data_IF_303931545149
#
_entry.id   IF_303931545149
#
_cell.length_a   1.000
_cell.length_b   1.000
_cell.length_c   1.000
_cell.angle_alpha   90.00
_cell.angle_beta   90.00
_cell.angle_gamma   90.00
#
_symmetry.space_group_name_H-M   'P 1'
#
loop_
_entity.id
_entity.type
_entity.pdbx_description
1 polymer ?
#
# COMPACT_ATOMS: atom_id res chain seq x y z
N UNK A 1 -18.09 -13.84 -15.32
CA UNK A 1 -18.11 -12.33 -14.97
C UNK A 1 -17.30 -11.85 -15.95
N UNK A 2 -18.37 -10.91 -17.02
CA UNK A 2 -17.68 -9.99 -18.16
C UNK A 2 -16.99 -8.93 -17.51
N UNK A 3 -16.06 -7.66 -18.33
CA UNK A 3 -15.38 -7.27 -17.42
C UNK A 3 -16.87 -5.57 -17.09
N UNK A 4 -18.13 -5.35 -17.82
CA UNK A 4 -18.81 -4.77 -17.77
C UNK A 4 -19.92 -4.97 -16.30
N UNK A 5 -19.96 -6.03 -16.34
CA UNK A 5 -20.57 -7.15 -14.81
C UNK A 5 -19.98 -7.10 -13.92
N UNK A 6 -18.26 -6.57 -13.97
CA UNK A 6 -17.37 -6.44 -12.42
C UNK A 6 -17.39 -5.41 -12.80
N UNK A 7 -17.09 -4.34 -13.37
CA UNK A 7 -17.13 -2.85 -12.80
C UNK A 7 -18.27 -1.93 -12.40
N UNK A 8 -19.67 -3.10 -12.76
CA UNK A 8 -21.07 -2.21 -12.24
C UNK A 8 -21.08 -2.97 -10.81
N UNK A 9 -20.54 -4.13 -10.76
CA UNK A 9 -20.13 -4.54 -9.09
C UNK A 9 -19.42 -3.90 -8.25
N UNK A 10 -18.20 -3.59 -8.97
CA UNK A 10 -17.15 -2.69 -8.23
C UNK A 10 -18.00 -1.33 -7.56
N UNK A 11 -18.75 -0.43 -8.72
CA UNK A 11 -19.39 0.43 -8.63
C UNK A 11 -20.40 0.57 -7.64
N UNK A 12 -21.60 -0.91 -7.34
CA UNK A 12 -21.82 -0.96 -6.83
C UNK A 12 -21.75 -1.09 -4.81
N UNK A 13 -20.38 -1.77 -5.01
CA UNK A 13 -19.37 -1.83 -3.65
C UNK A 13 -19.23 -0.47 -3.62
N UNK A 14 -18.76 0.43 -4.24
CA UNK A 14 -18.55 1.74 -3.99
C UNK A 14 -19.59 2.47 -3.32
N UNK A 15 -20.54 2.52 -3.90
CA UNK A 15 -22.08 3.39 -3.81
C UNK A 15 -22.40 2.77 -2.00
N UNK A 16 -22.63 1.57 -2.09
CA UNK A 16 -22.97 0.74 -0.32
C UNK A 16 -22.02 1.44 0.44
N UNK A 17 -20.69 0.98 0.44
CA UNK A 17 -19.71 1.14 1.23
C UNK A 17 -19.23 2.27 1.80
N UNK A 18 -18.77 2.88 0.74
CA UNK A 18 -17.69 3.93 0.36
C UNK A 18 -18.39 5.35 0.92
N UNK A 19 -18.36 6.05 1.54
CA UNK A 19 -19.02 7.25 2.24
C UNK A 19 -18.00 8.52 1.52
N UNK A 20 -18.73 9.72 1.24
CA UNK A 20 -18.07 10.56 1.16
C UNK A 20 -17.53 11.33 2.22
N UNK A 21 -15.75 11.54 2.02
CA UNK A 21 -14.44 11.59 2.55
C UNK A 21 -15.22 13.10 3.13
N UNK A 22 -15.75 12.54 4.46
CA UNK A 22 -15.92 14.77 4.94
C UNK A 22 -14.44 14.91 5.49
N UNK A 23 -14.01 15.97 4.73
CA UNK A 23 -13.02 16.42 5.54
C UNK A 23 -12.95 17.16 7.08
N UNK A 24 -13.18 16.42 8.04
CA UNK A 24 -13.34 16.67 8.89
C UNK A 24 -11.69 17.05 9.30
N UNK A 25 -11.50 18.41 9.28
CA UNK A 25 -10.18 19.25 9.74
C UNK A 25 -9.78 19.51 8.54
N UNK A 26 -9.68 20.02 7.92
CA UNK A 26 -7.99 20.92 7.50
C UNK A 26 -7.43 21.31 8.17
N UNK A 27 -6.32 20.98 9.14
CA UNK A 27 -5.20 21.39 9.48
C UNK A 27 -4.97 22.69 8.46
N UNK A 28 -4.66 24.03 9.09
CA UNK A 28 -4.04 24.83 8.11
C UNK A 28 -3.16 24.26 6.96
N UNK A 29 -2.10 23.59 7.33
CA UNK A 29 -1.05 23.46 6.65
C UNK A 29 -0.95 22.17 5.12
N UNK A 30 -2.10 22.08 4.99
CA UNK A 30 -2.80 21.40 3.57
C UNK A 30 -2.99 19.55 3.21
N UNK A 31 -3.49 19.79 2.45
CA UNK A 31 -3.91 18.16 2.02
C UNK A 31 -2.88 16.92 2.88
N UNK A 32 -3.69 16.36 3.72
CA UNK A 32 -2.68 15.88 4.58
C UNK A 32 -2.52 14.27 3.96
N UNK A 33 -3.15 14.00 3.29
CA UNK A 33 -2.77 12.58 2.15
C UNK A 33 -2.04 13.02 1.43
N UNK A 34 -1.88 13.87 0.57
CA UNK A 34 -0.83 14.49 -0.31
C UNK A 34 0.76 14.39 0.57
N UNK A 35 0.02 15.27 1.49
CA UNK A 35 1.93 15.45 2.36
C UNK A 35 2.24 13.83 2.83
N UNK A 36 0.97 12.89 2.96
CA UNK A 36 1.52 11.51 3.48
C UNK A 36 2.07 10.64 2.29
N UNK A 37 1.60 11.01 1.02
CA UNK A 37 1.63 10.81 -0.22
C UNK A 37 3.59 11.27 -0.43
N UNK A 38 3.85 12.15 -0.29
CA UNK A 38 5.30 13.01 -0.58
C UNK A 38 6.43 12.37 0.21
N UNK A 39 6.18 12.27 1.96
CA UNK A 39 6.64 11.60 2.45
C UNK A 39 6.49 10.47 2.35
N UNK A 40 5.75 9.34 2.38
CA UNK A 40 5.51 7.57 1.86
C UNK A 40 6.47 7.46 0.72
N UNK A 41 6.70 8.42 -0.60
CA UNK A 41 7.27 7.87 -1.40
C UNK A 41 8.63 8.35 -1.36
N UNK A 42 8.90 9.29 -0.82
CA UNK A 42 10.10 9.46 -0.03
C UNK A 42 10.94 8.48 0.41
N UNK A 43 10.39 8.04 1.39
CA UNK A 43 10.79 7.19 2.35
C UNK A 43 11.13 6.06 1.86
N UNK A 44 10.04 5.50 0.34
CA UNK A 44 10.15 4.47 -0.33
C UNK A 44 11.29 4.14 -1.09
N UNK A 45 11.92 5.30 -1.24
CA UNK A 45 13.08 5.71 -2.41
C UNK A 45 14.46 5.15 -1.80
N UNK A 46 14.09 5.84 -0.40
CA UNK A 46 15.10 6.04 0.36
C UNK A 46 15.59 4.61 1.11
N UNK A 47 14.38 3.91 1.27
CA UNK A 47 14.11 2.05 1.70
C UNK A 47 15.28 1.21 0.05
N UNK A 48 15.23 2.25 -0.80
CA UNK A 48 15.23 1.14 -2.15
C UNK A 48 16.55 1.40 -2.22
N UNK A 49 16.94 2.54 -1.89
CA UNK A 49 18.63 3.20 -1.96
C UNK A 49 19.48 2.43 -0.41
N UNK A 50 18.74 2.15 0.50
CA UNK A 50 19.53 1.53 1.43
C UNK A 50 19.44 0.22 1.32
N UNK A 51 18.51 -0.37 1.04
CA UNK A 51 18.71 -1.74 0.18
C UNK A 51 20.28 -2.25 -0.84
N UNK A 52 20.30 -1.36 -1.61
CA UNK A 52 21.51 -1.48 -2.54
C UNK A 52 22.58 -1.07 -1.27
N UNK A 53 22.86 -0.40 -0.44
CA UNK A 53 23.81 0.03 0.58
C UNK A 53 23.81 -0.71 1.75
N UNK A 54 22.87 -1.70 2.10
CA UNK A 54 22.66 -2.37 3.53
C UNK A 54 24.02 -3.05 4.42
N UNK A 55 24.90 -2.61 3.69
CA UNK A 55 26.12 -2.60 4.80
C UNK A 55 26.82 -1.51 5.36
N UNK A 56 25.77 0.04 5.20
CA UNK A 56 25.98 1.14 5.87
C UNK A 56 25.02 1.12 7.13
N UNK A 57 25.84 0.97 8.33
CA UNK A 57 24.91 0.92 9.61
C UNK A 57 23.87 2.30 10.11
N UNK A 58 24.84 3.79 9.38
CA UNK A 58 24.34 4.96 9.26
C UNK A 58 22.97 5.09 8.97
N UNK A 59 23.10 4.63 7.09
CA UNK A 59 21.65 4.63 6.94
C UNK A 59 20.90 3.43 7.21
N UNK A 60 20.90 2.52 7.76
CA UNK A 60 20.07 1.46 8.41
C UNK A 60 18.88 2.21 9.37
N UNK A 61 20.09 3.14 10.04
CA UNK A 61 19.82 3.82 11.37
C UNK A 61 18.62 4.96 10.61
N UNK A 62 19.19 5.97 9.87
CA UNK A 62 18.41 6.37 9.36
C UNK A 62 16.98 5.80 8.66
N UNK A 63 16.97 4.92 7.87
CA UNK A 63 15.83 4.27 7.43
C UNK A 63 15.24 3.87 8.55
N UNK A 64 15.11 3.22 9.73
CA UNK A 64 15.01 2.87 11.08
C UNK A 64 14.08 4.14 11.50
N UNK A 65 14.36 5.39 11.47
CA UNK A 65 14.04 6.46 12.39
C UNK A 65 12.75 7.30 11.41
N UNK A 66 13.18 7.20 10.00
CA UNK A 66 11.79 7.78 8.84
C UNK A 66 10.73 6.44 9.08
N UNK A 67 11.25 5.03 9.37
CA UNK A 67 10.10 3.90 9.12
C UNK A 67 9.02 4.24 10.46
N UNK A 68 9.53 4.90 11.35
CA UNK A 68 8.37 5.57 12.56
C UNK A 68 7.97 6.90 12.04
N UNK A 69 7.11 7.00 11.32
CA UNK A 69 5.86 7.77 10.45
C UNK A 69 4.55 6.75 10.57
N UNK A 70 3.94 7.70 11.23
CA UNK A 70 2.67 7.99 11.91
C UNK A 70 1.40 7.87 10.36
N UNK A 71 2.05 8.33 8.91
CA UNK A 71 1.68 8.31 8.13
C UNK A 71 1.33 6.84 7.09
N UNK A 72 1.59 5.69 7.26
CA UNK A 72 0.87 4.08 7.58
C UNK A 72 -0.57 3.63 8.23
N UNK A 73 -0.39 4.49 9.41
CA UNK A 73 -1.19 4.10 9.91
C UNK A 73 -2.03 5.08 9.53
N UNK A 74 -2.26 6.28 9.48
CA UNK A 74 -2.93 7.68 9.07
C UNK A 74 -4.26 7.12 8.00
N UNK A 75 -3.30 6.92 6.88
CA UNK A 75 -3.35 6.26 5.24
C UNK A 75 -4.28 5.11 5.92
N UNK A 76 -4.11 3.92 6.51
CA UNK A 76 -4.97 2.98 6.62
C UNK A 76 -6.19 3.31 7.34
N UNK A 77 -6.28 4.15 8.42
CA UNK A 77 -7.19 4.67 9.28
C UNK A 77 -8.54 5.39 8.51
N UNK A 78 -7.80 6.40 7.26
CA UNK A 78 -8.70 6.53 6.27
C UNK A 78 -9.35 5.75 5.83
N UNK A 79 -8.51 4.89 5.06
CA UNK A 79 -9.25 4.25 4.48
C UNK A 79 -10.71 2.88 5.21
N UNK A 80 -10.38 3.02 6.69
CA UNK A 80 -11.28 2.29 6.99
C UNK A 80 -12.55 3.40 7.29
N UNK A 81 -12.09 4.42 7.56
CA UNK A 81 -13.12 5.84 7.73
C UNK A 81 -14.29 6.05 6.71
N UNK A 82 -13.45 5.62 5.43
CA UNK A 82 -13.68 6.14 4.47
C UNK A 82 -15.17 5.16 3.91
N UNK A 83 -14.66 4.14 4.72
CA UNK A 83 -15.45 2.80 4.37
C UNK A 83 -15.17 1.71 3.24
N UNK A 84 -13.50 1.90 3.06
CA UNK A 84 -13.06 1.28 1.76
C UNK A 84 -12.41 0.08 2.01
N UNK A 85 -12.03 -0.22 3.12
CA UNK A 85 -12.05 -1.59 3.88
C UNK A 85 -12.71 -2.45 4.34
N UNK A 86 -14.21 -1.82 4.61
CA UNK A 86 -15.42 -2.43 4.47
C UNK A 86 -15.87 -3.07 3.05
N UNK A 87 -15.65 -2.26 2.50
CA UNK A 87 -15.91 -2.67 1.06
C UNK A 87 -14.78 -3.73 -0.05
N UNK A 88 -13.63 -3.75 0.82
CA UNK A 88 -12.92 -4.84 0.18
C UNK A 88 -13.13 -6.02 1.17
N UNK A 89 -13.81 -6.13 2.25
CA UNK A 89 -13.85 -7.05 3.30
C UNK A 89 -15.01 -8.01 2.77
N UNK A 90 -16.15 -7.17 2.16
CA UNK A 90 -17.50 -7.66 1.94
C UNK A 90 -17.98 -8.72 0.62
N UNK A 91 -16.67 -8.22 -0.40
CA UNK A 91 -16.65 -9.45 -1.51
C UNK A 91 -15.80 -9.51 -1.92
N UNK A 92 -13.97 -10.14 -0.87
CA UNK A 92 -13.03 -10.42 -1.72
C UNK A 92 -12.91 -11.43 -2.48
N UNK A 93 -13.52 -12.86 -3.01
CA UNK A 93 -13.76 -13.45 -3.75
C UNK A 93 -14.47 -12.41 -5.29
N UNK A 94 -14.75 -11.39 -5.40
CA UNK A 94 -14.74 -10.80 -6.43
C UNK A 94 -13.62 -9.57 -6.55
N UNK A 95 -13.89 -8.90 -5.58
CA UNK A 95 -12.27 -7.51 -5.40
C UNK A 95 -11.23 -7.64 -5.46
N UNK A 96 -10.98 -9.28 -5.26
CA UNK A 96 -9.23 -9.65 -5.06
C UNK A 96 -8.99 -11.01 -6.63
N UNK A 97 -10.57 -11.87 -5.97
CA UNK A 97 -9.91 -13.05 -7.16
C UNK A 97 -10.30 -12.87 -8.28
N UNK A 98 -11.34 -12.28 -8.79
CA UNK A 98 -11.36 -11.02 -10.68
C UNK A 98 -10.21 -10.11 -10.30
N UNK A 99 -9.32 -9.79 -9.67
CA UNK A 99 -9.31 -7.72 -9.57
C UNK A 99 -8.34 -8.09 -11.11
N UNK A 100 -8.54 -6.61 -11.65
CA UNK A 100 -8.16 -6.87 -13.36
C UNK A 100 -7.87 -5.17 -13.84
N UNK A 101 -6.38 -5.66 -14.26
CA UNK A 101 -5.45 -4.19 -15.21
C UNK A 101 -6.42 -3.56 -15.44
N UNK A 102 -7.50 -3.55 -15.82
CA UNK A 102 -8.38 -2.64 -16.41
C UNK A 102 -9.24 -1.68 -15.38
N UNK A 103 -9.00 -2.12 -14.19
CA UNK A 103 -9.86 -1.55 -12.69
C UNK A 103 -8.67 -0.77 -12.09
N UNK A 104 -7.68 -1.12 -12.33
CA UNK A 104 -6.44 -0.09 -12.11
C UNK A 104 -5.94 1.47 -12.92
N UNK A 105 -6.45 2.62 -12.14
CA UNK A 105 -6.26 3.65 -13.27
C UNK A 105 -4.67 4.22 -13.35
N UNK A 106 -4.54 4.94 -14.19
CA UNK A 106 -2.89 5.46 -14.65
C UNK A 106 -2.58 6.14 -13.27
N UNK A 107 -3.39 7.08 -12.37
CA UNK A 107 -2.85 7.36 -11.41
C UNK A 107 -1.96 6.49 -10.59
N UNK A 108 -2.48 4.92 -10.71
CA UNK A 108 -1.36 4.35 -9.57
C UNK A 108 -0.32 4.10 -10.40
N UNK A 109 -0.05 3.86 -11.51
CA UNK A 109 1.25 3.90 -12.45
C UNK A 109 2.32 4.89 -12.44
N UNK A 110 1.50 6.31 -11.87
CA UNK A 110 1.86 7.52 -11.80
C UNK A 110 2.36 7.46 -10.27
N UNK A 111 1.67 7.01 -9.11
CA UNK A 111 2.15 6.85 -7.82
C UNK A 111 3.16 5.59 -7.66
N UNK A 112 3.09 4.62 -8.20
CA UNK A 112 4.14 3.72 -7.92
C UNK A 112 5.81 4.15 -8.98
N UNK A 113 5.27 5.00 -9.71
CA UNK A 113 6.48 5.48 -10.19
C UNK A 113 7.40 6.35 -9.05
N UNK A 114 6.69 7.23 -8.35
CA UNK A 114 6.59 8.18 -7.42
C UNK A 114 7.52 6.92 -6.20
N UNK A 115 7.43 6.29 -6.06
CA UNK A 115 7.94 5.56 -5.02
C UNK A 115 8.80 5.12 -5.45
N UNK A 116 9.64 4.83 -6.97
CA UNK A 116 10.65 4.24 -7.10
C UNK A 116 10.94 2.81 -7.88
N UNK A 117 9.24 2.46 -8.03
CA UNK A 117 9.28 1.16 -8.59
C UNK A 117 9.51 1.86 -10.39
N UNK A 118 10.47 0.76 -10.85
CA UNK A 118 11.25 0.80 -12.21
C UNK A 118 10.15 0.84 -13.30
N UNK A 119 9.33 -0.81 -13.34
CA UNK A 119 8.57 -1.20 -14.02
C UNK A 119 6.83 -0.94 -13.59
N UNK A 120 6.21 0.12 -13.03
CA UNK A 120 4.87 -0.10 -12.66
C UNK A 120 3.88 -0.65 -13.25
N UNK A 121 3.75 -1.14 -14.75
CA UNK A 121 2.64 -2.06 -14.98
C UNK A 121 3.21 -3.61 -15.30
N UNK A 122 4.48 -3.79 -15.05
CA UNK A 122 4.61 -5.30 -14.45
C UNK A 122 4.58 -5.38 -12.53
N UNK A 123 4.95 -4.03 -11.91
CA UNK A 123 4.82 -4.50 -10.96
C UNK A 123 3.22 -4.92 -10.39
N UNK A 124 2.46 -3.28 -10.74
CA UNK A 124 0.78 -3.92 -11.17
C UNK A 124 0.37 -5.48 -11.25
N UNK A 125 0.97 -5.77 -12.07
CA UNK A 125 0.79 -7.36 -12.99
C UNK A 125 0.97 -8.31 -11.70
N UNK A 126 2.43 -8.14 -11.59
CA UNK A 126 2.67 -9.16 -10.42
C UNK A 126 1.70 -9.39 -8.79
N UNK A 127 0.94 -7.90 -8.46
CA UNK A 127 0.65 -7.25 -7.46
C UNK A 127 -0.87 -8.30 -7.45
N UNK A 128 -1.05 -7.90 -8.74
CA UNK A 128 -2.76 -8.74 -8.82
C UNK A 128 -2.70 -9.95 -8.67
N UNK A 129 -1.67 -10.81 -9.74
CA UNK A 129 -1.75 -12.16 -9.43
C UNK A 129 -1.28 -12.70 -7.61
N UNK A 130 -0.44 -12.04 -7.36
CA UNK A 130 -0.54 -12.21 -5.65
C UNK A 130 -1.90 -11.89 -4.70
N UNK A 131 -2.17 -10.81 -5.10
CA UNK A 131 -3.44 -10.48 -4.41
C UNK A 131 -5.10 -11.46 -4.66
N UNK A 132 -5.06 -11.73 -5.87
CA UNK A 132 -5.68 -13.00 -6.28
C UNK A 132 -5.69 -14.44 -5.74
N UNK A 133 -4.09 -14.53 -5.25
CA UNK A 133 -3.42 -15.75 -4.67
C UNK A 133 -4.48 -15.66 -3.49
N UNK A 134 -3.83 -15.03 -2.15
CA UNK A 134 -3.64 -14.55 -1.04
C UNK A 134 -4.90 -14.19 -0.72
N UNK A 135 -5.32 -13.49 -1.07
CA UNK A 135 -6.52 -12.35 -0.33
C UNK A 135 -8.33 -12.67 -1.18
N UNK A 136 -7.39 -12.98 -2.74
CA UNK A 136 -9.25 -13.33 -3.29
C UNK A 136 -9.88 -14.98 -2.67
N UNK A 137 -9.22 -15.80 -1.63
CA UNK A 137 -9.80 -16.79 -1.08
C UNK A 137 -10.16 -17.08 0.39
N UNK A 138 -9.71 -15.67 0.30
CA UNK A 138 -10.12 -15.52 2.59
C UNK A 138 -8.91 -16.17 3.02
N UNK A 139 -7.96 -16.27 2.45
CA UNK A 139 -6.82 -16.70 3.25
C UNK A 139 -6.31 -15.52 4.53
N UNK A 140 -6.48 -14.39 4.00
CA UNK A 140 -5.92 -12.93 5.14
C UNK A 140 -7.38 -12.11 4.93
N UNK A 141 -8.04 -11.28 6.05
CA UNK A 141 -8.95 -10.49 5.75
C UNK A 141 -8.63 -9.22 5.68
N UNK A 142 -8.73 -8.55 3.92
CA UNK A 142 -8.21 -7.55 3.90
C UNK A 142 -8.02 -6.27 4.84
N UNK A 143 -8.85 -6.22 5.54
CA UNK A 143 -8.97 -4.87 6.24
C UNK A 143 -7.95 -5.09 7.63
N UNK A 144 -7.69 -6.07 7.73
CA UNK A 144 -6.56 -6.87 9.06
C UNK A 144 -5.15 -7.08 8.44
N UNK A 145 -5.14 -6.71 6.81
CA UNK A 145 -3.53 -7.12 6.52
C UNK A 145 -3.07 -5.67 6.45
N UNK A 146 -4.05 -4.56 6.02
CA UNK A 146 -4.20 -3.77 5.91
C UNK A 146 -3.45 -3.21 7.18
N UNK A 147 -4.23 -3.07 8.40
CA UNK A 147 -3.87 -2.89 9.79
C UNK A 147 -2.44 -3.48 10.46
N UNK A 148 -2.00 -4.60 9.73
CA UNK A 148 -0.92 -5.19 10.07
C UNK A 148 0.45 -4.30 9.59
N UNK A 149 0.16 -3.25 8.38
CA UNK A 149 1.56 -3.02 7.67
C UNK A 149 2.13 -1.60 8.78
N UNK A 150 1.57 -1.22 9.81
CA UNK A 150 2.45 -0.43 10.93
C UNK A 150 3.15 -1.18 11.78
N UNK A 151 2.67 -1.76 12.21
CA UNK A 151 3.27 -2.91 13.17
C UNK A 151 4.56 -3.88 12.40
N UNK A 152 4.26 -4.52 11.52
CA UNK A 152 5.11 -4.90 10.66
C UNK A 152 6.72 -4.46 10.83
N UNK A 153 6.26 -2.46 9.90
CA UNK A 153 7.33 -1.56 10.03
C UNK A 153 8.23 -1.47 11.41
N UNK A 154 7.11 -1.00 12.31
CA UNK A 154 7.96 -1.06 13.26
C UNK A 154 9.12 -2.60 13.76
N UNK A 155 8.41 -3.38 14.10
CA UNK A 155 9.34 -4.76 13.89
C UNK A 155 10.21 -4.65 13.04
N UNK A 156 10.29 -4.24 11.82
CA UNK A 156 11.45 -4.02 11.31
C UNK A 156 12.35 -2.84 11.59
N UNK A 157 11.87 -1.65 11.93
CA UNK A 157 12.51 -0.62 12.43
C UNK A 157 13.68 -1.55 13.94
N UNK A 158 12.69 -1.99 14.70
CA UNK A 158 13.32 -2.74 15.76
C UNK A 158 14.85 -3.62 15.33
N UNK A 159 14.32 -4.33 14.67
CA UNK A 159 15.37 -5.38 14.12
C UNK A 159 16.69 -4.31 13.03
N UNK A 160 16.30 -3.71 12.48
CA UNK A 160 17.13 -2.98 11.89
C UNK A 160 18.11 -2.04 12.92
N UNK A 161 17.51 -1.48 13.52
CA UNK A 161 17.82 -0.53 14.82
C UNK A 161 18.85 -1.66 15.81
N UNK A 162 18.51 -2.72 16.39
CA UNK A 162 19.28 -3.29 16.97
C UNK A 162 20.44 -4.75 16.07
N UNK A 163 20.34 -4.24 14.89
CA UNK A 163 21.11 -4.94 14.19
C UNK A 163 22.76 -3.87 13.83
N UNK A 164 22.71 -2.93 13.72
CA UNK A 164 23.21 -1.77 13.69
C UNK A 164 24.30 -1.52 14.85
N UNK A 165 23.54 -2.20 16.37
CA UNK A 165 23.96 -1.69 17.50
C UNK A 165 25.05 -3.08 17.74
N UNK A 166 25.24 -4.14 17.02
CA UNK A 166 25.86 -5.12 17.44
C UNK A 166 27.00 -5.13 16.32
N UNK A 167 28.29 -4.61 16.75
CA UNK A 167 29.21 -5.24 15.91
C UNK A 167 30.33 -6.36 15.48
N UNK A 168 28.72 -7.27 15.71
CA UNK A 168 29.15 -8.59 15.18
C UNK A 168 28.35 -8.35 13.48
N UNK A 169 29.07 -9.05 12.29
CA UNK A 169 28.79 -9.10 11.28
C UNK A 169 28.02 -9.77 10.86
N UNK A 170 26.76 -9.52 11.12
CA UNK A 170 25.16 -10.39 11.52
C UNK A 170 25.08 -11.07 9.99
N UNK A 171 25.38 -11.88 9.54
CA UNK A 171 25.68 -12.28 7.82
C UNK A 171 24.30 -12.88 7.69
N UNK A 172 23.13 -11.57 8.01
CA UNK A 172 22.02 -11.90 7.15
C UNK A 172 22.43 -12.35 5.54
N UNK A 173 21.61 -13.66 5.47
CA UNK A 173 21.76 -13.70 4.27
C UNK A 173 21.33 -12.67 3.15
N UNK A 174 22.04 -12.16 2.08
CA UNK A 174 21.85 -11.65 1.22
C UNK A 174 20.71 -11.44 0.48
N UNK A 175 19.66 -12.55 0.15
CA UNK A 175 18.25 -12.97 0.07
C UNK A 175 17.23 -12.42 1.22
N UNK A 176 17.50 -12.77 2.44
CA UNK A 176 17.19 -11.96 3.50
C UNK A 176 16.77 -10.42 3.84
N UNK A 177 17.64 -9.84 3.26
CA UNK A 177 18.50 -8.41 3.63
C UNK A 177 17.18 -7.76 2.43
N UNK A 178 17.52 -8.83 0.81
CA UNK A 178 16.75 -8.08 0.01
C UNK A 178 15.50 -8.06 0.09
N UNK A 179 14.89 -9.29 0.22
CA UNK A 179 13.50 -9.33 0.98
C UNK A 179 13.13 -8.64 2.12
N UNK A 180 13.71 -7.94 2.85
CA UNK A 180 12.96 -6.88 4.44
C UNK A 180 13.20 -5.59 3.30
N UNK A 181 14.20 -5.41 2.55
CA UNK A 181 13.94 -4.06 2.04
C UNK A 181 12.79 -3.92 0.90
N UNK A 182 12.84 -4.81 0.22
CA UNK A 182 11.81 -5.20 -0.86
C UNK A 182 10.20 -4.84 -0.23
N UNK A 183 10.10 -5.66 0.73
CA UNK A 183 9.08 -5.77 1.88
C UNK A 183 8.66 -4.22 2.29
N UNK A 184 9.38 -3.56 2.75
CA UNK A 184 9.07 -2.04 3.25
C UNK A 184 8.43 -1.55 1.68
N UNK A 185 9.67 -1.53 0.72
CA UNK A 185 9.13 -0.68 -0.33
C UNK A 185 7.60 -0.90 -0.58
N UNK A 186 7.41 -2.25 -0.76
CA UNK A 186 6.04 -2.50 -1.41
C UNK A 186 4.84 -2.08 0.24
N UNK A 187 5.14 -2.30 1.37
CA UNK A 187 4.21 -1.63 1.98
C UNK A 187 4.06 0.01 1.96
N UNK A 188 5.16 0.82 1.70
CA UNK A 188 4.86 2.09 1.61
C UNK A 188 4.07 2.17 0.53
N UNK A 189 4.73 2.09 -0.61
CA UNK A 189 4.04 2.06 -1.86
C UNK A 189 2.19 2.15 -2.70
N UNK A 190 2.13 0.67 -1.38
CA UNK A 190 0.57 0.33 -0.81
C UNK A 190 0.21 1.25 -0.51
N UNK A 191 0.33 2.18 0.74
CA UNK A 191 0.14 2.63 1.42
C UNK A 191 -0.10 4.39 0.46
N UNK A 192 0.99 4.83 -0.34
CA UNK A 192 0.93 5.11 -1.10
C UNK A 192 -0.22 5.50 -2.22
N UNK A 193 -0.13 4.36 -2.70
CA UNK A 193 -1.65 4.30 -3.95
C UNK A 193 -2.83 4.12 -2.94
N UNK A 194 -2.82 3.12 -2.00
CA UNK A 194 -3.83 3.83 -0.84
C UNK A 194 -4.70 5.65 -1.04
N UNK A 195 -3.67 6.14 -0.25
CA UNK A 195 -3.38 7.46 -0.26
C UNK A 195 -4.21 8.20 -1.69
N UNK A 196 -3.65 8.25 -2.56
CA UNK A 196 -4.12 8.76 -4.48
C UNK A 196 -5.19 8.05 -4.16
N UNK A 197 -6.14 6.81 -4.09
CA UNK A 197 -7.67 6.45 -4.03
C UNK A 197 -8.37 7.23 -3.24
N UNK A 198 -7.79 7.17 -1.92
CA UNK A 198 -8.74 8.15 -1.01
C UNK A 198 -9.25 9.44 -1.74
N UNK A 199 -8.10 10.04 -2.49
CA UNK A 199 -7.89 11.69 -2.95
C UNK A 199 -9.14 11.16 -3.96
N UNK A 200 -8.90 10.33 -5.01
CA UNK A 200 -10.18 10.29 -5.77
C UNK A 200 -11.05 9.63 -5.76
N UNK A 201 -11.44 9.13 -4.55
CA UNK A 201 -12.61 8.73 -4.15
C UNK A 201 -13.34 10.16 -3.24
N UNK A 202 -12.78 11.14 -3.12
CA UNK A 202 -13.05 12.65 -2.44
C UNK A 202 -13.13 13.30 -3.62
N UNK A 203 -12.93 13.31 -5.06
CA UNK A 203 -12.80 14.40 -6.23
C UNK A 203 -11.56 15.30 -6.53
N UNK A 204 -11.07 15.15 -5.32
CA UNK A 204 -9.66 15.70 -5.52
C UNK A 204 -9.11 15.12 -6.51
N UNK A 205 -8.71 14.56 -7.32
CA UNK A 205 -7.40 14.14 -8.04
C UNK A 205 -9.25 14.09 -9.24
N UNK A 206 -9.94 13.48 -9.72
CA UNK A 206 -10.76 13.76 -10.52
C UNK A 206 -12.53 13.79 -9.81
N UNK A 207 -13.79 14.60 -10.30
CA UNK A 207 -14.74 14.52 -9.53
C UNK A 207 -15.25 12.91 -9.55
N UNK A 208 -16.28 12.53 -8.41
CA UNK A 208 -16.84 11.25 -8.37
C UNK A 208 -17.96 11.18 -9.33
N UNK A 209 -17.82 10.46 -10.15
CA UNK A 209 -18.55 10.18 -11.07
C UNK A 209 -18.93 8.41 -10.91
N UNK A 210 -19.79 7.67 -11.64
CA UNK A 210 -19.71 6.04 -11.33
C UNK A 210 -18.68 5.34 -11.92
N UNK A 211 -18.16 6.11 -13.32
CA UNK A 211 -17.09 5.47 -13.71
C UNK A 211 -15.56 5.81 -12.91
N UNK A 212 -15.36 6.30 -12.24
CA UNK A 212 -14.33 7.03 -11.30
C UNK A 212 -14.39 5.54 -9.77
N UNK A 213 -15.54 5.10 -9.56
CA UNK A 213 -15.82 4.59 -8.13
C UNK A 213 -15.47 3.82 -8.24
N UNK A 214 -15.77 2.68 -9.38
CA UNK A 214 -15.20 0.91 -9.66
C UNK A 214 -13.46 1.25 -9.37
N UNK A 215 -12.98 2.06 -10.21
CA UNK A 215 -11.22 2.12 -9.80
C UNK A 215 -10.83 2.51 -8.77
N UNK A 216 -11.87 3.30 -7.08
CA UNK A 216 -11.21 3.44 -6.04
C UNK A 216 -11.31 2.24 -5.35
N UNK A 217 -12.46 0.96 -6.02
CA UNK A 217 -12.11 0.09 -4.85
C UNK A 217 -11.20 -1.21 -5.83
N UNK A 218 -11.25 -1.04 -7.35
CA UNK A 218 -9.76 -1.88 -7.82
C UNK A 218 -8.61 -1.64 -7.51
N UNK A 219 -8.36 -0.68 -7.47
CA UNK A 219 -7.13 -0.02 -6.98
C UNK A 219 -6.80 0.19 -5.12
N UNK A 220 -7.84 -0.01 -4.78
CA UNK A 220 -7.52 -0.16 -3.37
C UNK A 220 -7.40 -1.54 -2.84
N UNK A 221 -7.60 -2.49 -3.84
CA UNK A 221 -7.43 -3.74 -3.24
C UNK A 221 -6.18 -4.10 -3.74
N UNK A 222 -5.71 -3.37 -5.24
CA UNK A 222 -4.24 -3.41 -5.26
C UNK A 222 -3.78 -2.76 -4.28
N UNK A 223 -3.46 -1.61 -3.92
CA UNK A 223 -3.29 -1.22 -2.57
C UNK A 223 -2.86 -2.07 -1.53
N UNK A 224 -4.28 -2.88 -1.12
CA UNK A 224 -3.99 -3.96 0.02
C UNK A 224 -2.95 -4.92 -0.37
N UNK A 225 -3.17 -5.30 -1.62
CA UNK A 225 -2.47 -6.58 -2.23
C UNK A 225 -0.62 -6.51 -2.08
N UNK A 226 -0.38 -5.30 -2.24
CA UNK A 226 0.81 -4.52 -2.38
C UNK A 226 1.28 -4.82 -0.89
N UNK A 227 0.76 -4.04 0.22
CA UNK A 227 0.86 -4.13 1.69
C UNK A 227 0.99 -5.60 1.69
N UNK A 228 0.27 -6.85 1.20
CA UNK A 228 0.19 -8.00 2.09
C UNK A 228 1.36 -8.59 1.37
N UNK A 229 1.68 -7.97 0.09
CA UNK A 229 3.21 -8.92 -0.65
C UNK A 229 4.24 -8.14 0.38
N UNK A 230 4.14 -6.90 0.91
CA UNK A 230 5.46 -6.97 1.52
C UNK A 230 5.23 -6.95 2.98
N UNK A 231 4.19 -7.08 3.39
CA UNK A 231 4.04 -8.11 5.17
C UNK A 231 4.98 -9.49 4.73
N UNK A 232 4.54 -10.02 3.57
CA UNK A 232 5.28 -11.72 3.24
C UNK A 232 6.16 -11.73 2.94
N UNK A 233 7.23 -10.92 1.95
CA UNK A 233 8.37 -10.40 2.08
C UNK A 233 9.46 -10.44 3.57
N UNK A 234 8.64 -9.06 4.62
CA UNK A 234 9.02 -9.18 6.00
C UNK A 234 8.96 -10.36 6.60
N UNK A 235 8.13 -11.04 6.08
CA UNK A 235 8.15 -12.48 6.98
C UNK A 235 8.81 -13.65 6.27
N UNK A 236 9.39 -13.01 5.29
CA UNK A 236 10.53 -14.55 4.54
C UNK A 236 9.49 -15.60 3.93
N UNK A 237 7.94 -14.88 3.31
CA UNK A 237 7.20 -15.92 2.79
C UNK A 237 7.49 -16.23 1.24
#
# INVERSE_FOLDING_TARGET
MTDSEYREFLAALARTHVRPYRRRHMHPEGDELLYAIGKLSSTARFAKAVGERSDNPELLNALGNELDNWYVQHVVDEMRESGVLSALDEAPDITFAELRRNAIPDEDVRLLRGTGVDDPDAEITILIHYARKRLGHREAKPSATAEQARDELKRIKERLMSGSNSSAPTQLDVNKKKKIFNGIGKILAGTVTAAGNLLLATGTLIAPNPATAYGVIGSSALAVGSICQGIGDLRGE
#
